data_IF_545920712038
#
_entry.id   IF_545920712038
#
_cell.length_a   1.000
_cell.length_b   1.000
_cell.length_c   1.000
_cell.angle_alpha   90.00
_cell.angle_beta   90.00
_cell.angle_gamma   90.00
#
_symmetry.space_group_name_H-M   'P 1'
#
loop_
_entity.id
_entity.type
_entity.pdbx_description
1 polymer ?
#
# COMPACT_ATOMS: atom_id res chain seq x y z
N UNK A 1 -22.72 -5.30 -17.06
CA UNK A 1 -21.93 -6.41 -16.48
C UNK A 1 -20.25 -6.74 -16.48
N UNK A 2 -19.88 -6.16 -17.63
CA UNK A 2 -18.40 -6.55 -17.58
C UNK A 2 -17.37 -5.13 -16.37
N UNK A 3 -17.91 -3.88 -16.64
CA UNK A 3 -17.34 -3.37 -14.94
C UNK A 3 -17.10 -3.67 -13.84
N UNK A 4 -18.41 -4.29 -13.52
CA UNK A 4 -18.27 -5.19 -12.33
C UNK A 4 -17.46 -6.80 -11.89
N UNK A 5 -17.45 -7.10 -13.57
CA UNK A 5 -16.78 -8.09 -13.09
C UNK A 5 -14.69 -7.75 -12.97
N UNK A 6 -14.40 -6.65 -13.95
CA UNK A 6 -13.53 -6.09 -13.91
C UNK A 6 -12.99 -5.68 -12.33
N UNK A 7 -13.89 -5.06 -11.88
CA UNK A 7 -13.83 -4.24 -10.73
C UNK A 7 -13.38 -5.57 -9.29
N UNK A 8 -14.05 -7.05 -9.32
CA UNK A 8 -14.28 -7.98 -8.46
C UNK A 8 -12.49 -8.62 -8.97
N UNK A 9 -12.57 -8.56 -9.96
CA UNK A 9 -11.21 -9.49 -10.40
C UNK A 9 -9.79 -8.56 -9.82
N UNK A 10 -9.84 -7.11 -10.34
CA UNK A 10 -8.75 -6.36 -9.44
C UNK A 10 -8.66 -6.35 -7.61
N UNK A 11 -9.77 -6.72 -7.26
CA UNK A 11 -9.93 -6.59 -5.60
C UNK A 11 -9.22 -8.15 -5.60
N UNK A 12 -10.44 -9.54 -6.12
CA UNK A 12 -9.80 -10.31 -6.05
C UNK A 12 -8.26 -10.93 -5.74
N UNK A 13 -7.59 -10.50 -7.07
CA UNK A 13 -5.94 -10.34 -7.44
C UNK A 13 -5.25 -9.72 -6.20
N UNK A 14 -5.24 -8.44 -5.62
CA UNK A 14 -4.25 -8.01 -4.44
C UNK A 14 -4.76 -8.63 -3.78
N UNK A 15 -6.28 -9.22 -3.01
CA UNK A 15 -6.57 -10.07 -2.28
C UNK A 15 -5.58 -11.27 -2.25
N UNK A 16 -5.73 -12.10 -3.35
CA UNK A 16 -4.80 -13.26 -3.39
C UNK A 16 -3.00 -12.78 -3.11
N UNK A 17 -2.32 -11.42 -3.65
CA UNK A 17 -1.29 -11.32 -3.57
C UNK A 17 -0.75 -11.33 -1.96
N UNK A 18 -1.77 -10.66 -1.36
CA UNK A 18 -1.59 -10.21 0.28
C UNK A 18 -1.88 -11.02 1.13
N UNK A 19 -2.55 -12.68 0.90
CA UNK A 19 -2.80 -13.22 0.95
C UNK A 19 -1.66 -14.54 1.12
N UNK A 20 -0.90 -14.30 0.55
CA UNK A 20 0.23 -15.06 0.07
C UNK A 20 1.35 -15.17 1.65
N UNK A 21 1.60 -16.43 1.86
CA UNK A 21 2.32 -16.48 3.37
C UNK A 21 4.18 -16.33 3.07
N UNK A 22 4.35 -15.12 3.07
CA UNK A 22 6.17 -15.55 2.71
C UNK A 22 6.73 -16.05 4.58
N UNK A 23 7.34 -17.04 3.65
CA UNK A 23 8.62 -17.33 4.99
C UNK A 23 9.05 -16.31 5.97
N UNK A 24 9.30 -16.62 7.36
CA UNK A 24 9.43 -15.73 8.49
C UNK A 24 10.91 -15.21 8.04
N UNK A 25 11.34 -15.05 7.38
CA UNK A 25 12.82 -15.20 6.84
C UNK A 25 13.51 -13.85 6.38
N UNK A 26 12.15 -13.61 4.79
CA UNK A 26 12.74 -12.87 4.56
C UNK A 26 11.75 -12.29 3.14
N UNK A 27 10.69 -11.12 3.62
CA UNK A 27 9.95 -10.94 2.56
C UNK A 27 10.26 -10.17 0.87
N UNK A 28 10.17 -11.16 0.30
CA UNK A 28 10.93 -10.48 -1.32
C UNK A 28 10.68 -8.62 -1.31
N UNK A 29 11.76 -7.88 -2.25
CA UNK A 29 11.34 -6.81 -2.07
C UNK A 29 10.12 -6.24 -2.86
N UNK A 30 10.01 -6.99 -4.20
CA UNK A 30 8.46 -6.38 -5.18
C UNK A 30 7.18 -6.97 -4.01
N UNK A 31 7.12 -7.77 -2.72
CA UNK A 31 6.34 -7.80 -2.56
C UNK A 31 6.05 -6.89 -1.30
N UNK A 32 7.45 -6.58 -0.25
CA UNK A 32 7.32 -5.80 0.36
C UNK A 32 6.71 -4.29 0.20
N UNK A 33 7.21 -3.59 -1.15
CA UNK A 33 6.79 -2.64 -2.04
C UNK A 33 5.44 -2.51 -2.41
N UNK A 34 5.03 -3.76 -2.52
CA UNK A 34 3.48 -3.70 -2.75
C UNK A 34 2.70 -3.86 -1.53
N UNK A 35 3.07 -4.28 -0.33
CA UNK A 35 2.78 -4.33 1.03
C UNK A 35 2.36 -2.50 1.18
N UNK A 36 4.05 -1.70 1.35
CA UNK A 36 4.29 -0.36 1.42
C UNK A 36 3.30 0.17 0.80
N UNK A 37 3.07 0.13 -0.51
CA UNK A 37 2.17 0.97 -1.10
C UNK A 37 0.33 0.86 -0.78
N UNK A 38 0.37 -0.46 -0.53
CA UNK A 38 -1.28 -0.54 0.22
C UNK A 38 -1.27 0.53 0.89
N UNK A 39 -0.57 0.31 2.35
CA UNK A 39 -0.36 1.22 3.25
C UNK A 39 -0.48 2.73 3.19
N UNK A 40 0.26 2.85 2.36
CA UNK A 40 0.59 4.51 1.97
C UNK A 40 -0.34 5.01 1.38
N UNK A 41 -1.54 4.51 0.37
CA UNK A 41 -2.44 4.97 -0.23
C UNK A 41 -3.75 5.27 1.23
N UNK A 42 -3.79 3.74 1.54
CA UNK A 42 -4.91 3.95 2.59
C UNK A 42 -5.03 4.78 3.85
N UNK A 43 -3.37 5.00 4.56
CA UNK A 43 -3.36 6.23 5.51
C UNK A 43 -2.68 7.26 5.27
N UNK A 44 -2.71 7.74 3.61
CA UNK A 44 -2.17 8.76 3.04
C UNK A 44 -0.68 9.03 3.77
N UNK A 45 0.16 8.57 3.98
CA UNK A 45 1.39 8.40 4.62
C UNK A 45 2.74 8.77 3.09
N UNK A 46 3.30 9.85 3.84
CA UNK A 46 4.69 9.68 3.08
C UNK A 46 5.69 8.47 3.36
N UNK A 47 5.54 7.87 4.20
CA UNK A 47 6.69 6.87 4.24
C UNK A 47 5.85 6.13 5.22
N UNK A 48 6.38 4.35 5.04
CA UNK A 48 5.92 3.66 5.91
C UNK A 48 7.18 2.67 6.02
N UNK A 49 7.43 2.08 6.79
CA UNK A 49 8.07 0.56 7.18
C UNK A 49 8.00 -0.21 7.66
N UNK A 50 7.91 -1.44 7.04
CA UNK A 50 6.66 -3.06 7.96
C UNK A 50 7.93 -3.76 8.55
N UNK A 51 7.75 -3.63 9.50
CA UNK A 51 8.88 -5.29 10.71
C UNK A 51 7.99 -6.23 10.75
N UNK A 52 8.16 -7.36 9.21
CA UNK A 52 7.31 -8.34 9.48
C UNK A 52 7.82 -9.14 11.01
N UNK A 53 8.94 -8.97 11.82
CA UNK A 53 9.31 -9.96 12.61
C UNK A 53 8.46 -9.28 13.67
N UNK A 54 8.33 -8.32 14.19
CA UNK A 54 7.54 -7.48 15.36
C UNK A 54 6.27 -7.60 15.44
N UNK A 55 6.01 -7.49 14.02
CA UNK A 55 4.14 -7.39 13.18
C UNK A 55 4.30 -5.96 13.62
N UNK A 56 5.03 -4.82 13.22
CA UNK A 56 4.56 -3.33 13.39
C UNK A 56 4.48 -2.54 11.55
N UNK A 57 4.12 -2.23 11.72
CA UNK A 57 3.79 -0.93 10.81
C UNK A 57 3.95 0.77 11.58
N UNK A 58 5.54 1.26 11.06
CA UNK A 58 5.74 2.55 11.23
C UNK A 58 5.22 3.35 10.00
N UNK A 59 5.19 4.98 10.12
CA UNK A 59 4.12 5.60 9.45
C UNK A 59 4.36 6.90 9.54
N UNK A 60 4.47 7.69 8.53
CA UNK A 60 4.38 9.18 8.57
C UNK A 60 3.08 9.60 7.86
N UNK A 61 1.92 9.83 8.82
CA UNK A 61 0.74 10.14 7.87
C UNK A 61 0.37 11.86 7.81
N UNK A 62 0.18 12.08 6.63
CA UNK A 62 0.01 13.31 6.29
C UNK A 62 -1.17 14.01 6.50
N UNK A 63 -0.86 15.27 7.40
CA UNK A 63 -2.02 16.11 8.28
C UNK A 63 -2.79 16.69 7.65
N UNK A 64 -1.89 17.58 6.32
CA UNK A 64 -2.48 18.90 5.57
C UNK A 64 -2.20 18.54 4.33
N UNK A 65 -3.02 17.62 3.30
CA UNK A 65 -3.05 17.68 1.56
C UNK A 65 -2.56 19.26 1.03
N UNK A 66 -2.81 19.78 1.54
CA UNK A 66 -2.75 21.37 1.03
C UNK A 66 -1.44 22.35 0.88
N UNK A 67 -0.55 20.96 1.58
CA UNK A 67 0.80 21.26 2.02
C UNK A 67 1.39 21.06 0.81
N UNK A 68 1.11 19.33 0.26
CA UNK A 68 1.62 19.29 -0.43
C UNK A 68 1.90 19.93 -2.12
N UNK A 69 2.69 20.18 -2.73
CA UNK A 69 3.07 20.61 -3.94
C UNK A 69 3.60 19.47 -5.10
N UNK A 70 2.79 19.25 -5.95
CA UNK A 70 3.67 17.59 -7.03
C UNK A 70 4.83 18.32 -7.54
N UNK A 71 5.12 19.75 -7.81
CA UNK A 71 5.62 20.29 -8.85
C UNK A 71 7.47 20.73 -7.97
N UNK A 72 7.18 20.61 -6.87
CA UNK A 72 8.32 20.64 -5.73
C UNK A 72 8.78 19.39 -4.61
N UNK A 73 10.25 20.08 -4.31
CA UNK A 73 10.39 18.65 -3.28
C UNK A 73 9.61 19.53 -2.06
N UNK A 74 8.75 18.13 -0.78
CA UNK A 74 8.20 19.29 0.13
C UNK A 74 9.25 18.47 0.95
N UNK A 75 9.37 19.75 1.57
CA UNK A 75 10.53 19.65 2.91
C UNK A 75 9.83 19.64 4.24
N UNK A 76 9.18 20.22 4.11
CA UNK A 76 7.90 20.86 5.20
C UNK A 76 6.66 20.48 5.52
N UNK A 77 6.60 18.99 5.00
CA UNK A 77 5.27 18.67 4.93
C UNK A 77 4.73 18.19 6.26
N UNK A 78 3.65 18.65 6.91
CA UNK A 78 3.23 18.18 8.66
C UNK A 78 3.04 16.70 8.34
N UNK A 79 3.48 16.17 9.58
CA UNK A 79 3.33 14.81 9.21
C UNK A 79 3.02 14.36 11.20
N UNK A 80 2.13 13.41 11.42
CA UNK A 80 1.82 12.64 12.23
C UNK A 80 2.67 11.53 12.16
N UNK A 81 3.91 11.13 13.08
CA UNK A 81 4.00 9.66 13.38
C UNK A 81 3.45 8.67 13.75
N UNK A 82 3.22 7.48 13.19
CA UNK A 82 2.54 6.58 13.91
C UNK A 82 2.87 4.95 13.92
N UNK A 83 2.43 4.33 14.94
CA UNK A 83 3.39 3.03 14.86
C UNK A 83 2.25 1.57 15.59
N UNK A 84 1.91 1.46 14.27
CA UNK A 84 0.79 0.41 14.72
C UNK A 84 0.64 -0.90 15.18
N UNK A 85 0.52 -2.18 15.98
CA UNK A 85 0.83 -3.45 15.62
C UNK A 85 -0.31 -3.93 15.32
N UNK A 86 0.25 -5.38 14.58
CA UNK A 86 -0.77 -5.91 13.54
C UNK A 86 -0.56 -7.91 13.61
N UNK A 87 -2.02 -8.19 13.84
CA UNK A 87 -2.12 -9.50 14.69
C UNK A 87 -1.88 -10.68 13.54
N UNK A 88 -2.35 -9.88 12.59
CA UNK A 88 -2.41 -10.65 11.17
C UNK A 88 -2.12 -9.85 9.93
N UNK A 89 -0.86 -10.03 9.53
CA UNK A 89 -0.68 -9.50 7.98
C UNK A 89 -1.17 -8.69 7.09
N UNK A 90 -1.72 -10.35 6.85
CA UNK A 90 -2.89 -10.84 5.39
C UNK A 90 -3.95 -9.56 5.61
N UNK A 91 -4.61 -9.74 6.82
CA UNK A 91 -5.95 -9.33 7.45
C UNK A 91 -6.23 -7.87 7.28
N UNK A 92 -4.36 -7.63 8.67
CA UNK A 92 -4.13 -5.98 8.18
C UNK A 92 -4.28 -5.17 6.96
N UNK A 93 -3.67 -5.66 5.89
CA UNK A 93 -3.45 -5.29 4.04
C UNK A 93 -4.92 -5.44 3.72
N UNK A 94 -5.65 -6.24 4.29
CA UNK A 94 -6.97 -6.27 3.72
C UNK A 94 -7.86 -5.24 3.86
N UNK A 95 -7.68 -5.16 5.22
CA UNK A 95 -8.72 -3.76 5.78
C UNK A 95 -7.78 -2.33 4.98
N UNK A 96 -6.65 -2.62 4.83
CA UNK A 96 -6.10 -0.91 3.78
C UNK A 96 -7.24 -0.80 2.26
N UNK A 97 -7.65 -2.06 1.86
CA UNK A 97 -8.55 -1.88 0.67
C UNK A 97 -9.58 -1.38 0.22
N UNK A 98 -9.78 -0.47 -0.19
CA UNK A 98 -10.53 0.46 -0.66
C UNK A 98 -11.24 0.01 -2.16
N UNK A 99 -12.46 0.08 -1.75
CA UNK A 99 -13.89 -0.03 -3.29
C UNK A 99 -14.33 0.88 -3.97
N UNK A 100 -13.82 2.30 -3.84
CA UNK A 100 -13.82 3.82 -4.60
C UNK A 100 -13.01 3.35 -6.17
N UNK A 101 -13.61 3.74 -6.72
CA UNK A 101 -13.07 3.99 -8.39
C UNK A 101 -11.19 4.47 -8.34
N UNK A 102 -11.04 5.68 -7.45
CA UNK A 102 -9.23 6.22 -7.31
C UNK A 102 -8.59 4.93 -6.94
N UNK A 103 -9.74 3.95 -5.86
CA UNK A 103 -8.35 3.32 -5.40
C UNK A 103 -8.26 1.57 -6.34
N UNK A 104 -9.00 1.65 -7.47
CA UNK A 104 -9.50 0.32 -8.16
C UNK A 104 -8.45 0.43 -9.13
N UNK A 105 -7.99 2.15 -9.91
CA UNK A 105 -7.58 2.80 -11.04
C UNK A 105 -5.55 2.28 -10.45
N UNK A 106 -5.75 2.78 -9.00
CA UNK A 106 -4.30 2.64 -8.49
C UNK A 106 -3.73 0.74 -8.33
N UNK A 107 -4.96 0.38 -7.75
CA UNK A 107 -4.67 -1.31 -7.71
C UNK A 107 -3.96 -2.07 -9.04
N UNK A 108 -5.03 -1.13 -10.18
CA UNK A 108 -5.11 -2.01 -11.39
C UNK A 108 -2.98 -1.68 -11.94
N UNK A 109 -2.83 -0.24 -11.58
CA UNK A 109 -1.66 0.06 -11.77
C UNK A 109 -0.57 -0.48 -11.23
N UNK A 110 -1.00 -0.58 -10.22
CA UNK A 110 -0.09 -1.74 -8.77
C UNK A 110 0.26 -2.87 -8.94
N UNK A 111 -0.67 -3.87 -9.68
CA UNK A 111 -0.34 -5.30 -10.07
C UNK A 111 0.18 -4.74 -11.72
N UNK A 112 -0.20 -4.18 -12.37
CA UNK A 112 0.83 -3.85 -13.47
C UNK A 112 2.45 -3.76 -13.32
N UNK A 113 2.65 -3.15 -12.24
CA UNK A 113 4.00 -2.60 -11.77
C UNK A 113 4.53 -4.29 -11.16
N UNK A 114 3.96 -4.95 -10.39
CA UNK A 114 4.22 -5.90 -9.68
C UNK A 114 4.89 -7.26 -10.82
N UNK A 115 3.87 -6.89 -11.40
CA UNK A 115 4.17 -8.45 -12.91
C UNK A 115 5.47 -8.08 -13.82
N UNK A 116 5.34 -6.81 -13.72
CA UNK A 116 6.56 -6.10 -14.83
C UNK A 116 7.95 -6.71 -13.64
N UNK A 117 8.15 -6.25 -12.54
CA UNK A 117 8.88 -5.98 -11.53
C UNK A 117 9.59 -4.75 -11.78
N UNK A 118 9.23 -3.25 -12.26
CA UNK A 118 9.05 -2.22 -12.48
C UNK A 118 8.50 -1.77 -11.45
N UNK A 119 8.58 -2.44 -9.51
CA UNK A 119 8.15 -1.38 -8.82
C UNK A 119 8.71 -0.27 -8.86
N UNK A 120 8.41 0.81 -9.53
CA UNK A 120 9.33 2.54 -9.09
C UNK A 120 8.38 2.66 -7.93
N UNK A 121 8.51 3.31 -7.41
CA UNK A 121 7.92 4.01 -6.29
C UNK A 121 7.19 5.37 -6.48
N UNK A 122 5.77 4.62 -6.72
CA UNK A 122 4.88 6.11 -7.01
C UNK A 122 4.88 6.97 -5.65
N UNK A 123 5.46 7.96 -5.37
CA UNK A 123 5.20 8.94 -4.93
C UNK A 123 4.10 9.57 -4.58
#
# INVERSE_FOLDING_TARGET
MENLSLRGRILSEIESLVAQSFPKQKVPQNVEKLHVALVKKHYNAADVSIDYHRRRVEMDIVMDDRAYDPTKVNTDLPTLHANLWFRNLSDFLKSCLDKDNRSLAFYASLLKSYRNNDMIVVA
#
